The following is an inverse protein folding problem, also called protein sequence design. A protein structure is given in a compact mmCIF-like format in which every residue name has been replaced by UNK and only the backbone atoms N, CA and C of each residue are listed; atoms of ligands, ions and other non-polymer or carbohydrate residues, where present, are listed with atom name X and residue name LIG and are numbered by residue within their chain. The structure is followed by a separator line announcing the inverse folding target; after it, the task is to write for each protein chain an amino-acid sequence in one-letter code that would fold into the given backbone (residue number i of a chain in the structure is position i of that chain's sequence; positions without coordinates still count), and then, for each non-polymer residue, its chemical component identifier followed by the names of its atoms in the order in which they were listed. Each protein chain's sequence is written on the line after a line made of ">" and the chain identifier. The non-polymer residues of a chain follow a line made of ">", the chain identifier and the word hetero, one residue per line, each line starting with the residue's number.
data_IF_460859461581
#
_entry.id   IF_460859461581
#
_cell.length_a   1.000
_cell.length_b   1.000
_cell.length_c   1.000
_cell.angle_alpha   90.00
_cell.angle_beta   90.00
_cell.angle_gamma   90.00
#
_symmetry.space_group_name_H-M   'P 1'
#
loop_
_entity.id
_entity.type
_entity.pdbx_description
1 polymer ?
#
# COMPACT_ATOMS: atom_id res chain seq x y z
N UNK A 1 4.94 -19.47 2.59
CA UNK A 1 4.30 -18.12 1.72
C UNK A 1 3.58 -17.54 3.02
N UNK A 2 4.36 -16.55 3.67
CA UNK A 2 3.65 -15.72 4.90
C UNK A 2 3.44 -14.09 4.38
N UNK A 3 2.45 -13.68 5.43
CA UNK A 3 2.29 -12.28 5.43
C UNK A 3 2.35 -11.43 6.88
N UNK A 4 3.25 -10.79 7.42
CA UNK A 4 3.30 -9.87 8.31
C UNK A 4 3.12 -8.45 8.48
N UNK A 5 2.68 -7.93 9.34
CA UNK A 5 2.15 -6.85 9.53
C UNK A 5 3.07 -5.97 10.71
N UNK A 6 3.52 -5.06 10.67
CA UNK A 6 4.14 -4.15 11.87
C UNK A 6 2.96 -3.32 12.18
N UNK A 7 2.65 -2.94 13.99
CA UNK A 7 1.98 -2.13 13.93
C UNK A 7 2.10 -1.11 13.54
N UNK A 8 1.47 0.51 14.19
CA UNK A 8 1.52 1.40 13.37
C UNK A 8 2.13 2.45 14.36
N UNK A 9 3.54 3.14 13.41
CA UNK A 9 4.06 3.84 14.36
C UNK A 9 3.56 5.55 14.38
N UNK A 10 3.35 6.05 15.49
CA UNK A 10 3.02 7.22 15.27
C UNK A 10 4.60 8.26 15.91
N UNK A 11 4.21 9.04 14.97
CA UNK A 11 5.77 10.32 15.41
C UNK A 11 7.11 9.60 14.58
N UNK A 12 7.35 10.05 13.52
CA UNK A 12 8.45 9.50 13.04
C UNK A 12 9.67 10.75 13.82
N UNK A 13 9.33 11.58 14.41
CA UNK A 13 9.99 12.33 15.26
C UNK A 13 11.02 11.61 16.32
N UNK A 14 10.24 10.50 16.54
CA UNK A 14 10.57 9.88 17.95
C UNK A 14 11.63 8.64 17.36
N UNK A 15 11.77 8.23 15.95
CA UNK A 15 12.55 7.31 15.54
C UNK A 15 13.95 7.51 16.55
N UNK A 16 14.53 6.71 17.12
CA UNK A 16 15.83 6.80 17.74
C UNK A 16 16.88 6.93 16.84
N UNK A 17 17.67 7.90 17.34
CA UNK A 17 18.77 8.71 16.79
C UNK A 17 19.86 7.73 16.27
N UNK A 18 19.42 6.33 16.17
CA UNK A 18 20.75 4.97 15.57
C UNK A 18 21.11 5.23 13.97
N UNK A 19 21.30 4.01 13.44
CA UNK A 19 22.15 4.26 12.30
C UNK A 19 21.00 4.28 11.14
N UNK A 20 19.36 4.02 11.70
CA UNK A 20 18.65 4.39 10.51
C UNK A 20 18.39 6.01 10.04
N UNK A 21 18.62 6.83 11.30
CA UNK A 21 18.37 8.03 11.03
C UNK A 21 19.41 8.60 10.13
N UNK A 22 20.73 8.43 10.61
CA UNK A 22 22.00 8.55 10.18
C UNK A 22 21.96 8.36 8.48
N UNK A 23 21.44 6.96 8.05
CA UNK A 23 20.90 6.37 6.94
C UNK A 23 19.92 7.21 5.36
N UNK A 24 19.16 7.68 6.37
CA UNK A 24 17.85 8.87 5.74
C UNK A 24 18.40 9.97 5.86
N UNK A 25 19.52 10.23 6.52
CA UNK A 25 19.64 11.90 6.61
C UNK A 25 21.20 12.29 5.50
N UNK A 26 21.90 10.72 5.24
CA UNK A 26 22.53 10.70 3.70
C UNK A 26 22.48 10.56 2.64
N UNK A 27 20.75 9.85 2.50
CA UNK A 27 19.87 10.19 1.04
C UNK A 27 19.43 11.31 0.53
N UNK A 28 19.39 11.95 1.80
CA UNK A 28 18.75 13.22 1.54
C UNK A 28 16.98 13.17 2.21
N UNK A 29 16.95 12.59 2.76
CA UNK A 29 15.68 12.00 3.49
C UNK A 29 15.96 12.84 5.07
N UNK A 30 16.09 13.00 5.45
CA UNK A 30 16.83 13.77 6.72
C UNK A 30 15.19 14.77 7.48
N UNK A 31 14.99 15.20 6.31
CA UNK A 31 13.74 16.17 6.83
C UNK A 31 12.57 15.42 6.64
N UNK A 32 11.92 14.51 6.76
CA UNK A 32 10.77 13.71 6.99
C UNK A 32 10.06 13.55 8.22
N UNK A 33 9.82 14.58 9.08
CA UNK A 33 9.53 14.37 10.88
C UNK A 33 8.36 15.44 10.59
N UNK A 34 7.16 14.43 10.56
CA UNK A 34 5.75 14.82 10.61
C UNK A 34 5.11 14.31 11.79
N UNK A 35 4.59 15.13 12.75
CA UNK A 35 3.39 14.40 13.98
C UNK A 35 2.48 14.03 13.90
N UNK A 36 1.83 14.67 12.27
CA UNK A 36 0.94 13.70 11.90
C UNK A 36 0.25 12.79 10.68
N UNK A 37 1.82 12.15 11.06
CA UNK A 37 1.67 10.84 10.49
C UNK A 37 1.60 9.90 10.77
N UNK A 38 1.38 8.39 10.44
CA UNK A 38 1.52 7.22 10.78
C UNK A 38 2.12 6.60 10.02
N UNK A 39 3.33 5.40 10.08
CA UNK A 39 3.53 4.34 9.02
C UNK A 39 3.29 3.08 9.54
N UNK A 40 2.99 2.02 8.55
CA UNK A 40 3.20 0.84 8.60
C UNK A 40 3.75 0.47 7.82
N UNK A 41 4.73 -1.27 8.19
CA UNK A 41 4.77 -1.61 6.85
C UNK A 41 4.19 -3.27 6.97
N UNK A 42 4.00 -3.84 5.79
CA UNK A 42 3.40 -4.85 4.84
C UNK A 42 5.13 -5.66 4.68
N UNK A 43 4.94 -6.87 5.24
CA UNK A 43 6.41 -7.82 5.00
C UNK A 43 5.74 -9.16 4.32
N UNK A 44 5.95 -9.44 3.37
CA UNK A 44 5.67 -10.60 2.22
C UNK A 44 6.62 -11.06 2.07
N UNK A 45 6.41 -12.98 2.24
CA UNK A 45 7.69 -13.92 2.12
C UNK A 45 7.13 -14.47 1.34
N UNK A 46 7.65 -15.06 -0.54
CA UNK A 46 7.37 -15.68 -0.81
C UNK A 46 8.30 -16.76 -1.94
N UNK A 47 7.98 -17.78 -1.99
CA UNK A 47 9.23 -18.69 -2.73
C UNK A 47 9.59 -18.00 -4.31
N UNK A 48 10.48 -18.00 -4.27
CA UNK A 48 11.23 -17.22 -5.21
C UNK A 48 11.64 -18.35 -6.23
N UNK A 49 12.51 -18.05 -7.15
CA UNK A 49 13.39 -19.18 -8.14
C UNK A 49 13.90 -19.89 -7.62
N UNK A 50 14.59 -20.66 -8.33
CA UNK A 50 15.72 -22.13 -8.05
C UNK A 50 15.84 -22.01 -5.89
N UNK A 51 14.60 -22.07 -5.90
CA UNK A 51 14.41 -22.35 -3.58
C UNK A 51 14.84 -20.99 -3.14
N UNK A 52 14.90 -20.01 -4.04
CA UNK A 52 15.30 -18.13 -3.25
C UNK A 52 13.34 -18.36 -2.19
N UNK A 53 14.07 -17.44 -1.81
CA UNK A 53 12.94 -16.42 -0.86
C UNK A 53 12.93 -15.04 -1.76
N UNK A 54 11.72 -14.94 -1.92
CA UNK A 54 11.67 -13.34 -1.80
C UNK A 54 10.63 -12.86 -0.65
N UNK A 55 11.15 -11.55 -0.23
CA UNK A 55 10.92 -11.03 0.30
C UNK A 55 10.60 -9.44 -0.03
N UNK A 56 9.36 -9.15 0.33
CA UNK A 56 8.84 -7.48 0.07
C UNK A 56 8.53 -6.48 1.25
N UNK A 57 8.75 -5.80 1.09
CA UNK A 57 8.22 -4.65 1.94
C UNK A 57 7.37 -4.06 1.11
N UNK A 58 6.07 -3.57 2.42
CA UNK A 58 5.42 -2.04 1.21
C UNK A 58 5.42 -1.74 2.53
N UNK A 59 5.56 -0.25 2.64
CA UNK A 59 5.03 1.12 3.52
C UNK A 59 3.49 1.45 3.25
N UNK A 60 2.87 1.64 4.22
CA UNK A 60 1.20 2.18 4.72
C UNK A 60 1.46 3.29 5.32
N UNK A 61 1.37 4.49 4.86
CA UNK A 61 1.28 6.08 5.55
C UNK A 61 -0.60 5.81 5.84
N UNK A 62 -0.51 7.18 7.04
CA UNK A 62 -1.31 7.58 7.32
C UNK A 62 -1.37 9.01 7.01
N UNK A 63 -2.12 10.08 7.38
CA UNK A 63 -2.12 11.60 7.53
C UNK A 63 -3.55 11.37 8.38
N UNK A 64 -2.96 12.69 9.29
CA UNK A 64 -3.99 13.39 10.39
C UNK A 64 -4.56 14.58 9.41
N UNK A 65 -5.79 14.59 9.60
CA UNK A 65 -6.60 15.55 8.59
C UNK A 65 -7.95 16.01 9.05
N UNK A 66 -7.96 17.36 9.48
CA UNK A 66 -9.28 17.79 9.80
C UNK A 66 -10.53 17.26 9.09
N UNK A 67 -11.79 16.86 9.76
CA UNK A 67 -12.95 16.26 9.62
C UNK A 67 -13.78 17.27 9.33
N UNK A 68 -13.92 18.59 9.74
CA UNK A 68 -15.10 19.34 9.50
C UNK A 68 -14.07 21.06 9.57
N UNK A 69 -14.46 21.76 8.72
CA UNK A 69 -14.50 23.73 8.45
C UNK A 69 -14.26 24.14 9.45
N UNK A 70 -14.62 23.94 11.02
CA UNK A 70 -14.38 24.09 12.27
C UNK A 70 -12.82 24.33 12.57
N UNK A 71 -12.38 22.76 12.23
CA UNK A 71 -10.77 22.00 12.70
C UNK A 71 -10.93 21.92 14.08
N UNK A 72 -11.73 21.20 14.82
CA UNK A 72 -12.46 21.12 15.81
C UNK A 72 -11.89 19.80 16.17
N UNK A 73 -12.26 18.80 15.10
CA UNK A 73 -11.66 17.18 15.13
C UNK A 73 -10.91 16.85 14.18
N UNK A 74 -10.10 15.80 13.96
CA UNK A 74 -9.00 15.20 13.35
C UNK A 74 -9.69 13.60 13.04
N UNK A 75 -9.13 13.69 11.55
CA UNK A 75 -9.73 12.04 11.37
C UNK A 75 -8.39 11.18 10.17
N UNK A 76 -8.01 10.14 10.46
CA UNK A 76 -6.72 9.59 9.89
C UNK A 76 -7.32 9.21 8.57
N UNK A 77 -6.31 9.70 7.43
CA UNK A 77 -6.92 9.00 6.03
C UNK A 77 -5.34 8.44 5.72
N UNK A 78 -5.73 7.59 4.32
CA UNK A 78 -4.76 6.93 3.71
C UNK A 78 -3.65 8.32 3.10
N UNK A 79 -2.16 8.16 4.02
CA UNK A 79 -1.39 9.08 3.28
C UNK A 79 -0.48 8.46 1.85
N UNK A 80 0.21 8.95 0.97
CA UNK A 80 0.84 8.28 -0.11
C UNK A 80 2.20 7.69 0.77
N UNK A 81 2.33 6.37 0.31
CA UNK A 81 3.47 5.25 0.53
C UNK A 81 4.93 5.91 0.11
N UNK A 82 5.68 5.88 1.11
CA UNK A 82 6.98 6.61 1.00
C UNK A 82 7.80 4.92 0.47
N UNK A 83 8.49 5.38 -0.85
CA UNK A 83 9.31 3.99 -1.21
C UNK A 83 10.72 4.21 -0.62
N UNK A 84 10.86 5.60 0.15
CA UNK A 84 12.22 5.76 0.56
C UNK A 84 12.48 4.89 1.95
N UNK A 85 10.91 5.03 2.42
CA UNK A 85 11.45 4.84 4.04
C UNK A 85 11.18 3.07 3.52
N UNK A 86 10.34 2.47 2.66
CA UNK A 86 10.56 1.16 2.18
C UNK A 86 11.96 0.53 2.35
N UNK A 87 13.13 1.20 0.91
CA UNK A 87 13.96 1.18 0.94
C UNK A 87 14.97 1.09 2.30
N UNK A 88 14.67 2.34 3.21
CA UNK A 88 15.74 2.21 4.46
C UNK A 88 15.75 1.27 5.38
N UNK A 89 13.67 0.69 5.42
CA UNK A 89 13.76 -0.51 6.44
C UNK A 89 14.06 -2.09 5.30
N UNK A 90 14.36 -1.94 4.33
CA UNK A 90 15.21 -2.93 3.54
C UNK A 90 16.60 -2.99 3.91
N UNK A 91 17.24 -2.09 4.12
CA UNK A 91 18.29 -2.02 4.41
C UNK A 91 18.91 -2.07 5.81
N UNK A 92 17.90 -1.70 6.75
CA UNK A 92 17.97 -1.87 8.27
C UNK A 92 17.81 -3.59 8.33
N UNK A 93 17.05 -4.14 7.52
CA UNK A 93 16.56 -5.69 7.41
C UNK A 93 17.91 -6.60 7.04
N UNK A 94 18.69 -6.09 6.35
CA UNK A 94 19.82 -6.71 5.52
C UNK A 94 20.97 -6.67 6.60
N UNK A 95 20.79 -5.54 7.34
CA UNK A 95 21.64 -5.61 9.01
C UNK A 95 21.55 -5.89 9.37
N UNK A 96 20.09 -6.48 9.58
CA UNK A 96 19.95 -7.44 10.78
C UNK A 96 19.82 -8.97 10.82
N UNK A 97 19.93 -9.27 9.44
CA UNK A 97 20.41 -10.55 8.55
C UNK A 97 22.16 -10.36 8.28
N UNK A 98 22.89 -9.47 8.97
CA UNK A 98 24.34 -9.59 8.85
C UNK A 98 25.48 -9.38 7.90
N UNK A 99 24.12 -8.29 6.94
CA UNK A 99 25.01 -7.92 6.16
C UNK A 99 25.55 -6.36 6.87
N UNK A 100 26.94 -6.19 5.89
CA UNK A 100 27.88 -4.95 6.64
C UNK A 100 26.87 -4.07 6.18
N UNK A 101 27.22 -2.96 7.27
CA UNK A 101 26.53 -1.92 7.19
C UNK A 101 26.83 -0.91 5.61
N UNK A 102 28.15 -0.94 5.19
CA UNK A 102 28.41 -0.12 3.96
C UNK A 102 27.27 -0.96 2.80
N UNK A 103 27.97 -2.33 2.36
CA UNK A 103 27.20 -2.77 1.63
C UNK A 103 25.58 -2.35 1.74
N UNK A 104 24.83 -2.74 3.00
CA UNK A 104 23.68 -2.13 2.74
C UNK A 104 23.11 -0.78 2.50
N UNK A 105 24.26 0.44 3.18
CA UNK A 105 23.95 1.52 2.32
C UNK A 105 24.33 1.49 0.91
N UNK A 106 25.12 1.29 0.21
CA UNK A 106 25.34 1.24 -1.50
C UNK A 106 24.11 0.56 -1.87
N UNK A 107 23.71 -0.44 -1.23
CA UNK A 107 22.66 -1.01 -2.04
C UNK A 107 21.10 0.07 -1.65
N UNK A 108 21.20 0.69 -0.82
CA UNK A 108 19.91 1.48 -0.53
C UNK A 108 20.37 2.90 -1.77
N UNK A 109 21.55 3.48 -1.48
CA UNK A 109 21.50 4.30 -2.64
C UNK A 109 21.59 4.50 -4.22
N UNK A 110 21.80 2.79 -4.08
CA UNK A 110 21.18 2.44 -5.72
C UNK A 110 20.00 2.11 -6.34
N UNK A 111 19.27 1.87 -5.41
CA UNK A 111 17.97 1.84 -5.38
C UNK A 111 17.27 2.75 -5.54
N UNK A 112 17.83 3.70 -4.37
CA UNK A 112 17.12 5.30 -4.82
C UNK A 112 17.65 5.68 -6.02
N UNK A 113 18.44 5.47 -6.39
CA UNK A 113 19.21 6.24 -7.77
C UNK A 113 18.31 5.61 -9.28
N UNK A 114 18.41 4.24 -9.37
CA UNK A 114 17.70 3.55 -10.16
C UNK A 114 15.66 3.83 -10.13
N UNK A 115 15.38 4.39 -8.98
CA UNK A 115 13.87 4.74 -9.47
C UNK A 115 14.25 6.13 -10.02
N UNK A 116 15.01 7.05 -9.48
CA UNK A 116 14.66 8.58 -10.39
C UNK A 116 15.24 9.01 -11.76
N UNK A 117 16.27 7.08 -11.93
CA UNK A 117 16.25 6.76 -13.22
C UNK A 117 15.32 5.78 -14.21
N UNK A 118 14.60 4.98 -13.70
CA UNK A 118 13.60 4.11 -14.15
C UNK A 118 12.38 5.11 -15.59
N UNK A 119 12.77 4.58 -16.54
CA UNK A 119 11.23 4.69 -17.45
C UNK A 119 10.27 4.48 -16.70
N UNK A 120 9.04 5.31 -16.95
CA UNK A 120 7.73 5.04 -16.56
C UNK A 120 7.40 3.79 -16.80
N UNK A 121 7.31 2.76 -15.55
CA UNK A 121 6.78 1.48 -15.97
C UNK A 121 5.18 0.79 -16.29
N UNK A 122 4.57 2.35 -15.44
CA UNK A 122 2.94 2.14 -15.97
C UNK A 122 2.35 3.34 -16.64
N UNK A 123 1.29 3.19 -17.27
CA UNK A 123 0.68 4.34 -18.14
C UNK A 123 -0.55 3.83 -18.38
N UNK A 124 -1.35 5.26 -18.47
CA UNK A 124 -3.11 4.94 -18.46
C UNK A 124 -3.39 4.78 -19.28
N UNK A 125 -3.68 3.96 -20.03
CA UNK A 125 -4.26 3.62 -21.43
C UNK A 125 -6.40 3.71 -21.47
N UNK A 126 -7.02 4.71 -22.22
CA UNK A 126 -8.46 4.10 -22.22
C UNK A 126 -9.10 3.44 -21.16
N UNK A 127 -9.25 3.88 -20.07
CA UNK A 127 -9.10 3.58 -19.02
C UNK A 127 -8.77 1.88 -17.99
N UNK A 128 -7.78 1.47 -18.50
CA UNK A 128 -7.07 0.71 -18.12
C UNK A 128 -5.52 1.15 -17.95
N UNK A 129 -4.68 0.25 -17.22
CA UNK A 129 -3.14 0.32 -17.28
C UNK A 129 -2.22 -0.10 -17.87
N UNK A 130 -1.41 0.02 -18.50
CA UNK A 130 -0.14 -0.81 -19.14
C UNK A 130 0.66 -0.76 -18.06
N UNK A 131 1.29 -1.99 -18.12
CA UNK A 131 2.35 -1.73 -17.21
C UNK A 131 3.74 -2.77 -17.65
N UNK A 132 4.75 -2.14 -18.39
CA UNK A 132 6.20 -2.71 -18.57
C UNK A 132 6.85 -3.39 -18.38
N UNK A 133 7.32 -4.69 -18.79
CA UNK A 133 8.01 -5.69 -17.97
C UNK A 133 7.49 -7.01 -17.99
N UNK A 134 8.31 -7.86 -17.40
CA UNK A 134 7.93 -9.41 -17.55
C UNK A 134 6.46 -9.43 -16.72
N UNK A 135 5.52 -10.39 -16.92
CA UNK A 135 4.25 -10.72 -16.32
C UNK A 135 4.07 -11.18 -14.76
N UNK A 136 5.61 -11.78 -14.55
CA UNK A 136 5.27 -12.27 -13.02
C UNK A 136 5.70 -11.07 -11.87
N UNK A 137 6.49 -10.45 -12.25
CA UNK A 137 6.75 -9.33 -11.84
C UNK A 137 5.55 -8.40 -11.81
N UNK A 138 4.59 -7.69 -12.46
CA UNK A 138 4.09 -6.99 -12.84
C UNK A 138 2.51 -7.49 -12.08
N UNK A 139 2.40 -8.71 -12.20
CA UNK A 139 1.75 -9.65 -11.16
C UNK A 139 1.75 -9.20 -9.47
N UNK A 140 3.05 -9.69 -8.97
CA UNK A 140 3.33 -9.12 -7.80
C UNK A 140 3.27 -7.36 -7.69
N UNK A 141 3.78 -6.86 -8.19
CA UNK A 141 3.90 -5.20 -8.33
C UNK A 141 2.45 -4.80 -7.97
N UNK A 142 1.39 -5.17 -9.15
CA UNK A 142 0.06 -5.14 -8.64
C UNK A 142 -0.62 -5.53 -6.95
N UNK A 143 -0.61 -6.95 -6.70
CA UNK A 143 -0.63 -7.39 -5.31
C UNK A 143 -0.28 -6.58 -4.55
N UNK A 144 1.20 -5.72 -4.45
CA UNK A 144 1.29 -4.91 -3.18
C UNK A 144 0.50 -3.15 -3.25
N UNK A 145 0.65 -2.88 -5.03
CA UNK A 145 -0.05 -1.53 -5.01
C UNK A 145 -1.35 -1.63 -4.91
N UNK A 146 -2.11 -2.61 -4.33
CA UNK A 146 -3.76 -2.46 -4.24
C UNK A 146 -3.69 -2.73 -2.51
N UNK A 147 -3.28 -3.22 -2.02
CA UNK A 147 -2.26 -2.96 -0.49
C UNK A 147 -2.16 -1.60 -0.26
N UNK A 148 -1.12 -0.99 -0.94
CA UNK A 148 -1.08 0.17 -0.62
C UNK A 148 -2.02 1.20 -1.19
N UNK A 149 -2.38 1.00 -1.74
CA UNK A 149 -4.01 2.04 -1.97
C UNK A 149 -5.46 2.07 -1.36
N UNK A 150 -5.01 1.25 -0.26
CA UNK A 150 -6.04 0.67 0.70
C UNK A 150 -7.33 -0.01 0.24
N UNK A 151 -6.69 -1.32 -0.60
CA UNK A 151 -7.65 -1.65 -0.96
C UNK A 151 -7.51 -3.40 -0.43
N UNK A 152 -8.37 -3.99 0.11
CA UNK A 152 -7.89 -5.34 0.72
C UNK A 152 -8.25 -6.53 -0.34
N UNK A 153 -6.92 -6.99 -0.26
CA UNK A 153 -7.40 -7.98 -1.22
C UNK A 153 -7.58 -9.60 -0.37
N UNK A 154 -9.19 -9.90 -1.17
CA UNK A 154 -9.72 -10.39 -0.01
C UNK A 154 -9.66 -12.08 -1.16
N UNK A 155 -9.27 -11.97 -2.22
CA UNK A 155 -9.29 -13.04 -3.18
C UNK A 155 -7.96 -12.71 -3.97
N UNK A 156 -7.33 -13.97 -3.99
CA UNK A 156 -6.61 -14.21 -5.09
C UNK A 156 -6.65 -15.55 -6.14
N UNK A 157 -6.71 -15.40 -8.11
CA UNK A 157 -6.47 -16.34 -8.30
C UNK A 157 -5.49 -16.28 -9.54
N UNK A 158 -4.54 -16.85 -9.68
CA UNK A 158 -3.47 -16.74 -10.82
C UNK A 158 -3.28 -17.12 -11.96
N UNK A 159 -4.31 -18.30 -11.60
CA UNK A 159 -5.02 -19.28 -12.90
C UNK A 159 -5.62 -18.64 -13.84
N UNK A 160 -6.87 -17.71 -13.10
CA UNK A 160 -7.54 -16.65 -13.95
C UNK A 160 -7.38 -15.54 -13.41
N UNK A 161 -5.85 -14.91 -13.36
CA UNK A 161 -4.86 -13.78 -13.40
C UNK A 161 -5.66 -12.70 -12.86
N UNK A 162 -6.28 -13.25 -11.51
CA UNK A 162 -7.42 -12.18 -11.50
C UNK A 162 -7.45 -11.44 -10.26
N UNK A 163 -7.17 -10.46 -8.95
CA UNK A 163 -7.07 -10.12 -7.74
C UNK A 163 -8.77 -9.65 -7.03
N UNK A 164 -9.16 -10.27 -5.80
CA UNK A 164 -10.77 -9.85 -5.98
C UNK A 164 -10.88 -9.34 -4.64
N UNK A 165 -10.62 -7.70 -4.95
CA UNK A 165 -11.07 -6.51 -3.56
C UNK A 165 -11.62 -6.35 -3.48
N UNK A 166 -11.45 -5.24 -2.01
CA UNK A 166 -12.57 -4.60 -1.78
C UNK A 166 -11.91 -3.00 -0.64
N UNK A 167 -13.03 -2.97 -0.96
CA UNK A 167 -11.99 -1.33 -0.47
C UNK A 167 -12.17 -1.26 1.52
N UNK A 168 -10.70 -0.87 2.13
CA UNK A 168 -10.24 -1.26 3.63
C UNK A 168 -11.69 -0.02 4.07
N UNK A 169 -12.50 -1.04 5.16
CA UNK A 169 -13.05 0.61 6.13
C UNK A 169 -12.05 0.93 6.82
N UNK A 170 -12.42 2.48 6.64
CA UNK A 170 -11.09 3.47 7.55
C UNK A 170 -11.77 3.05 8.82
N UNK A 171 -10.09 3.71 9.35
CA UNK A 171 -9.93 3.35 11.23
C UNK A 171 -11.42 3.68 11.55
N UNK A 172 -12.03 5.00 11.50
CA UNK A 172 -13.66 5.62 12.21
C UNK A 172 -14.49 4.51 11.84
N UNK A 173 -14.58 3.65 10.49
CA UNK A 173 -15.72 2.84 10.34
C UNK A 173 -15.63 1.21 10.82
N UNK A 174 -14.57 1.24 11.29
CA UNK A 174 -14.04 -0.03 11.15
C UNK A 174 -14.27 0.03 13.11
N UNK A 175 -14.69 1.35 13.55
CA UNK A 175 -14.46 1.39 15.23
C UNK A 175 -16.04 1.16 14.95
N UNK A 176 -16.86 1.98 14.50
CA UNK A 176 -18.28 2.36 14.36
C UNK A 176 -19.27 0.93 13.86
N UNK A 177 -18.50 -0.42 13.35
CA UNK A 177 -18.70 -1.70 13.35
C UNK A 177 -18.65 -2.69 14.40
N UNK A 178 -17.77 -2.04 15.19
CA UNK A 178 -17.89 -3.16 16.71
C UNK A 178 -19.19 -3.10 17.09
N UNK A 179 -20.07 -4.29 17.26
CA UNK A 179 -21.07 -3.95 18.07
C UNK A 179 -21.53 -2.98 19.05
N UNK A 180 -22.17 -1.87 19.28
CA UNK A 180 -22.67 -1.02 19.70
C UNK A 180 -22.68 -1.60 21.32
N UNK A 181 -21.63 -0.99 22.10
CA UNK A 181 -21.91 -1.51 23.78
C UNK A 181 -23.53 -1.57 23.82
N UNK A 182 -23.82 -2.75 24.85
CA UNK A 182 -25.49 -2.52 25.74
C UNK A 182 -25.65 -1.64 25.91
N UNK A 183 -25.02 -0.26 26.28
CA UNK A 183 -25.61 0.85 26.95
C UNK A 183 -26.18 1.72 26.05
N UNK A 184 -26.01 1.89 24.77
CA UNK A 184 -25.77 2.50 23.87
C UNK A 184 -27.33 1.85 22.96
N UNK A 185 -27.95 0.58 23.41
CA UNK A 185 -28.97 -0.35 23.14
C UNK A 185 -30.18 0.12 23.28
N UNK A 186 -30.11 0.77 24.78
CA UNK A 186 -31.26 1.02 25.57
C UNK A 186 -31.51 2.55 25.23
N UNK A 187 -30.56 3.35 25.19
CA UNK A 187 -30.77 5.09 25.34
C UNK A 187 -30.63 5.24 24.59
N UNK A 188 -30.43 5.29 22.99
CA UNK A 188 -29.69 5.24 21.58
C UNK A 188 -31.19 5.27 20.82
N UNK A 189 -31.95 6.53 20.61
CA UNK A 189 -33.12 7.06 19.37
C UNK A 189 -32.59 6.89 18.21
N UNK A 190 -31.34 6.77 17.72
CA UNK A 190 -30.45 6.49 16.42
C UNK A 190 -30.68 4.97 15.43
N UNK A 191 -31.38 5.27 14.49
CA UNK A 191 -31.48 4.35 13.52
C UNK A 191 -30.09 4.29 13.40
N UNK A 192 -29.87 2.28 13.94
CA UNK A 192 -28.61 1.70 13.27
C UNK A 192 -28.65 1.88 11.89
N UNK A 193 -27.37 3.07 11.50
CA UNK A 193 -26.68 2.28 9.30
C UNK A 193 -26.92 1.43 9.98
N UNK A 194 -27.35 0.86 8.60
CA UNK A 194 -26.39 -0.73 7.80
C UNK A 194 -25.28 -0.54 7.66
N UNK A 195 -24.45 -1.83 8.35
CA UNK A 195 -23.39 -1.89 7.89
C UNK A 195 -22.73 -1.51 6.01
N UNK A 196 -22.30 -0.68 6.02
CA UNK A 196 -21.76 -0.37 4.76
C UNK A 196 -20.96 -1.49 4.07
N UNK A 197 -21.69 -1.87 3.19
CA UNK A 197 -21.07 -2.90 2.32
C UNK A 197 -20.50 -2.01 1.31
N UNK A 198 -19.15 -2.47 1.20
CA UNK A 198 -18.34 -2.13 -0.02
C UNK A 198 -17.83 -2.72 -0.98
N UNK A 199 -17.95 -1.86 -2.26
CA UNK A 199 -18.19 -3.10 -3.81
C UNK A 199 -17.46 -3.89 -4.03
N UNK A 200 -17.16 -4.96 -3.92
CA UNK A 200 -16.03 -5.85 -4.26
C UNK A 200 -15.96 -5.52 -5.73
N UNK A 201 -14.65 -5.24 -6.48
CA UNK A 201 -13.98 -5.13 -7.36
C UNK A 201 -12.98 -5.90 -8.06
N UNK A 202 -12.77 -6.51 -9.03
CA UNK A 202 -12.25 -7.43 -9.74
C UNK A 202 -11.16 -7.00 -10.22
N UNK A 203 -9.77 -7.01 -9.89
CA UNK A 203 -8.61 -6.37 -10.63
C UNK A 203 -8.15 -7.35 -11.79
N UNK A 204 -7.81 -7.42 -13.10
CA UNK A 204 -7.80 -8.84 -14.16
C UNK A 204 -6.71 -8.37 -14.42
N UNK A 205 -5.55 -8.70 -14.47
CA UNK A 205 -4.17 -8.50 -14.83
C UNK A 205 -4.03 -9.36 -16.51
N UNK A 206 -4.22 -8.80 -17.39
CA UNK A 206 -4.08 -9.10 -18.42
C UNK A 206 -2.80 -9.53 -19.08
N UNK A 207 -2.29 -10.51 -19.64
CA UNK A 207 -0.79 -10.37 -20.10
C UNK A 207 -0.43 -10.27 -21.60
N UNK A 208 0.12 -9.07 -22.26
CA UNK A 208 0.19 -8.70 -23.28
C UNK A 208 1.86 -8.62 -24.15
N UNK A 209 1.97 -8.54 -25.40
CA UNK A 209 3.66 -8.67 -25.43
C UNK A 209 4.40 -7.41 -24.51
N UNK A 210 5.68 -8.07 -23.42
CA UNK A 210 6.47 -6.95 -22.84
C UNK A 210 5.57 -6.47 -21.99
N UNK A 211 4.57 -7.31 -21.32
CA UNK A 211 4.34 -6.12 -20.06
C UNK A 211 2.59 -7.02 -19.49
N UNK A 212 1.57 -6.15 -19.05
CA UNK A 212 0.80 -6.58 -18.87
C UNK A 212 -0.29 -5.38 -18.85
N UNK A 213 -1.58 -6.10 -18.99
CA UNK A 213 -2.33 -4.74 -19.22
C UNK A 213 -3.51 -5.17 -17.55
N UNK A 214 -3.80 -3.91 -16.91
CA UNK A 214 -4.74 -4.23 -15.72
C UNK A 214 -5.98 -3.20 -16.02
N UNK A 215 -7.01 -4.47 -15.51
CA UNK A 215 -8.52 -3.53 -15.56
C UNK A 215 -9.46 -3.66 -14.58
N UNK A 216 -9.98 -2.59 -14.23
CA UNK A 216 -10.82 -2.59 -13.12
C UNK A 216 -12.09 -2.95 -13.61
N UNK A 217 -12.71 -4.83 -13.09
CA UNK A 217 -14.07 -5.06 -13.16
C UNK A 217 -15.11 -5.30 -12.39
N UNK A 218 -16.55 -5.60 -12.94
CA UNK A 218 -17.16 -5.86 -12.32
C UNK A 218 -17.30 -7.42 -11.76
N UNK A 219 -17.88 -7.85 -10.36
CA UNK A 219 -17.95 -9.25 -10.31
C UNK A 219 -18.56 -10.35 -11.37
N UNK A 220 -19.22 -9.69 -12.40
CA UNK A 220 -19.71 -10.09 -14.48
C UNK A 220 -19.12 -9.90 -14.71
N UNK A 221 -17.74 -9.85 -15.31
CA UNK A 221 -16.84 -9.37 -15.89
C UNK A 221 -17.19 -7.73 -17.02
N UNK A 222 -17.90 -7.30 -16.54
CA UNK A 222 -18.01 -5.89 -16.95
C UNK A 222 -17.04 -5.23 -16.83
N UNK A 223 -16.48 -3.86 -17.46
CA UNK A 223 -16.00 -2.68 -16.91
C UNK A 223 -16.41 -2.18 -15.44
N UNK A 224 -15.72 -1.78 -14.45
CA UNK A 224 -16.48 -1.10 -13.35
C UNK A 224 -16.12 0.30 -13.64
N UNK A 225 -17.23 1.09 -13.60
CA UNK A 225 -17.68 2.40 -13.66
C UNK A 225 -18.42 3.21 -12.23
N UNK A 226 -17.51 2.43 -10.83
CA UNK A 226 -17.95 3.31 -10.15
C UNK A 226 -17.42 4.66 -9.72
N UNK A 227 -17.69 5.34 -9.15
CA UNK A 227 -18.04 6.98 -9.36
C UNK A 227 -16.24 7.13 -8.87
N UNK A 228 -15.29 6.13 -7.90
CA UNK A 228 -14.14 6.08 -7.61
C UNK A 228 -13.02 5.42 -8.77
N UNK A 229 -13.79 4.79 -9.88
CA UNK A 229 -12.95 4.09 -10.67
C UNK A 229 -11.74 4.29 -11.34
N UNK A 230 -12.01 6.24 -11.49
CA UNK A 230 -11.02 7.30 -12.20
C UNK A 230 -9.81 7.35 -11.04
N UNK A 231 -10.10 7.80 -9.66
CA UNK A 231 -9.54 7.63 -8.39
C UNK A 231 -8.39 6.35 -8.45
N UNK A 232 -9.04 5.22 -8.20
CA UNK A 232 -8.42 3.86 -8.19
C UNK A 232 -7.87 3.67 -9.39
N UNK A 233 -7.78 4.22 -10.46
CA UNK A 233 -6.88 3.89 -11.40
C UNK A 233 -5.50 5.39 -11.38
N UNK A 234 -6.15 5.84 -10.75
CA UNK A 234 -4.81 7.18 -10.75
C UNK A 234 -3.81 6.59 -9.32
N UNK A 235 -4.39 5.83 -8.50
CA UNK A 235 -3.56 5.75 -7.70
C UNK A 235 -2.63 4.64 -7.34
N UNK A 236 -3.67 3.15 -8.55
CA UNK A 236 -2.57 2.29 -8.82
C UNK A 236 -1.52 2.96 -10.10
N UNK A 237 -1.72 3.58 -10.55
CA UNK A 237 -0.63 4.25 -11.69
C UNK A 237 0.48 5.09 -11.07
N UNK A 238 0.20 5.66 -9.96
CA UNK A 238 1.27 6.72 -9.04
C UNK A 238 2.07 5.48 -8.34
N UNK A 239 1.56 4.30 -8.00
CA UNK A 239 2.77 2.99 -7.32
C UNK A 239 2.86 2.25 -8.36
N UNK A 240 2.75 2.29 -9.64
CA UNK A 240 2.93 1.44 -10.45
C UNK A 240 4.11 1.83 -11.53
N UNK A 241 3.97 3.39 -11.77
CA UNK A 241 5.18 4.45 -12.44
C UNK A 241 6.50 4.17 -11.99
#
# INVERSE_FOLDING_TARGET
>A
IGQMETEWAENRAKIPQDSLRRLLDKVGLGGIYSTSERDKFIIRIEQGKNGATDIFFAHKGMKEVYADRKKDTTMWQPGENDPNLEAAFIARFMQYLGVDGQQAEQALTQSVAARSNASELARVDNGTLLLAGDYGRNWRRTALALDRIGLTVIGQNAERRAFLVQQAPTEGEAVANKKPGLFKRVFGKGKAEAPKTYPEIIVYVEPINNGARLHLLNKDGSPYKGSDASTLLSRLHTELR
#
